data_IF_008438356869
#
_entry.id   IF_008438356869
#
_cell.length_a   1.000
_cell.length_b   1.000
_cell.length_c   1.000
_cell.angle_alpha   90.00
_cell.angle_beta   90.00
_cell.angle_gamma   90.00
#
_symmetry.space_group_name_H-M   'P 1'
#
loop_
_entity.id
_entity.type
_entity.pdbx_description
1 polymer ?
#
# COMPACT_ATOMS: atom_id res chain seq x y z
N UNK A 1 -43.55 18.13 12.23
CA UNK A 1 -44.14 16.78 13.45
C UNK A 1 -43.59 16.07 13.33
N UNK A 2 -42.14 15.44 14.36
CA UNK A 2 -41.80 14.53 14.45
C UNK A 2 -42.48 13.60 15.41
N UNK A 3 -43.54 12.36 14.48
CA UNK A 3 -44.06 11.69 15.27
C UNK A 3 -42.51 10.60 15.69
N UNK A 4 -42.72 10.23 17.19
CA UNK A 4 -41.98 9.36 18.08
C UNK A 4 -41.37 7.97 17.20
N UNK A 5 -40.56 8.15 16.85
CA UNK A 5 -40.03 6.94 15.24
C UNK A 5 -39.81 5.96 16.86
N UNK A 6 -39.92 5.59 18.20
CA UNK A 6 -40.00 5.16 19.03
C UNK A 6 -39.92 4.09 18.94
N UNK A 7 -41.38 3.89 18.10
CA UNK A 7 -42.43 2.40 18.35
C UNK A 7 -42.81 2.09 17.16
N UNK A 8 -42.13 0.89 17.04
CA UNK A 8 -42.32 0.12 15.61
C UNK A 8 -42.67 -1.49 16.11
N UNK A 9 -44.30 -1.04 15.86
CA UNK A 9 -45.23 -2.57 16.53
C UNK A 9 -44.65 -3.82 15.38
N UNK A 10 -44.62 -4.57 16.48
CA UNK A 10 -43.65 -6.28 16.05
C UNK A 10 -44.66 -6.71 14.97
N UNK A 11 -46.52 -6.35 14.56
CA UNK A 11 -47.16 -6.92 13.96
C UNK A 11 -46.86 -5.94 12.89
N UNK A 12 -46.56 -4.50 12.68
CA UNK A 12 -46.46 -3.96 11.26
C UNK A 12 -45.18 -4.27 10.85
N UNK A 13 -43.86 -4.73 11.31
CA UNK A 13 -42.97 -5.28 10.35
C UNK A 13 -43.33 -6.46 9.72
N UNK A 14 -43.96 -7.51 10.61
CA UNK A 14 -44.63 -8.91 9.95
C UNK A 14 -45.18 -8.87 8.99
N UNK A 15 -46.53 -8.04 9.04
CA UNK A 15 -46.89 -7.86 7.94
C UNK A 15 -46.20 -7.23 6.84
N UNK A 16 -46.00 -6.63 6.79
CA UNK A 16 -45.09 -5.36 5.63
C UNK A 16 -43.81 -6.14 4.89
N UNK A 17 -43.14 -7.00 5.85
CA UNK A 17 -41.49 -7.34 5.90
C UNK A 17 -41.86 -8.55 5.32
N UNK A 18 -42.14 -9.98 6.20
CA UNK A 18 -42.94 -11.14 6.01
C UNK A 18 -43.60 -11.47 4.86
N UNK A 19 -45.20 -10.68 5.24
CA UNK A 19 -46.27 -11.70 4.30
C UNK A 19 -46.76 -10.44 3.49
N UNK A 20 -46.32 -9.24 2.97
CA UNK A 20 -45.90 -8.61 1.78
C UNK A 20 -44.91 -8.32 0.83
N UNK A 21 -43.80 -8.66 1.59
CA UNK A 21 -42.06 -8.97 1.13
C UNK A 21 -41.65 -7.65 1.20
N UNK A 22 -41.71 -6.78 1.43
CA UNK A 22 -41.50 -5.25 1.25
C UNK A 22 -40.39 -5.11 1.61
N UNK A 23 -39.31 -4.12 0.82
CA UNK A 23 -37.55 -4.11 0.59
C UNK A 23 -37.48 -3.42 2.48
N UNK A 24 -36.28 -3.29 3.39
CA UNK A 24 -36.17 -2.82 4.30
C UNK A 24 -35.89 -1.38 3.97
N UNK A 25 -35.83 -0.89 3.40
CA UNK A 25 -35.68 0.28 2.63
C UNK A 25 -37.38 1.15 2.25
N UNK A 26 -37.99 0.04 1.92
CA UNK A 26 -39.49 0.73 1.18
C UNK A 26 -40.06 0.96 3.21
N UNK A 27 -39.95 -0.10 3.95
CA UNK A 27 -40.28 -0.43 5.02
C UNK A 27 -40.12 0.87 5.87
N UNK A 28 -38.42 1.54 5.84
CA UNK A 28 -37.95 2.55 6.24
C UNK A 28 -38.53 3.84 5.73
N UNK A 29 -38.78 3.99 4.63
CA UNK A 29 -39.20 5.50 4.41
C UNK A 29 -40.96 5.24 4.43
N UNK A 30 -41.71 3.97 4.30
CA UNK A 30 -42.97 4.13 5.15
C UNK A 30 -43.35 4.59 6.41
N UNK A 31 -42.37 4.25 7.52
CA UNK A 31 -42.63 4.47 8.56
C UNK A 31 -41.77 5.78 8.97
N UNK A 32 -40.68 6.59 8.27
CA UNK A 32 -40.31 7.18 8.06
C UNK A 32 -39.27 7.31 8.94
N UNK A 33 -38.02 6.50 9.33
CA UNK A 33 -37.12 5.96 9.79
C UNK A 33 -36.55 5.57 9.47
N UNK A 34 -34.85 5.34 9.58
CA UNK A 34 -33.63 4.86 9.35
C UNK A 34 -34.04 3.33 9.35
N UNK A 35 -32.99 2.69 7.91
CA UNK A 35 -33.29 1.26 7.68
C UNK A 35 -32.86 0.69 8.95
N UNK A 36 -31.31 0.94 9.63
CA UNK A 36 -30.88 0.99 10.86
C UNK A 36 -31.61 0.52 12.01
N UNK A 37 -32.48 1.44 12.25
CA UNK A 37 -33.84 1.53 12.93
C UNK A 37 -34.79 0.56 12.64
N UNK A 38 -35.09 0.03 11.52
CA UNK A 38 -35.71 -1.54 11.29
C UNK A 38 -35.45 -2.58 11.63
N UNK A 39 -34.01 -2.38 11.73
CA UNK A 39 -33.10 -3.45 11.37
C UNK A 39 -33.10 -4.01 13.06
N UNK A 40 -32.40 -2.89 14.10
CA UNK A 40 -32.59 -2.81 15.61
C UNK A 40 -33.57 -3.01 15.80
N UNK A 41 -34.85 -2.85 15.19
CA UNK A 41 -36.28 -3.74 15.81
C UNK A 41 -36.83 -5.14 15.13
N UNK A 42 -36.43 -5.47 14.23
CA UNK A 42 -36.64 -6.87 13.70
C UNK A 42 -35.51 -7.65 14.38
N UNK A 43 -33.84 -7.47 14.77
CA UNK A 43 -33.31 -8.27 15.93
C UNK A 43 -34.32 -8.28 17.17
N UNK A 44 -35.27 -7.34 17.43
CA UNK A 44 -35.22 -6.79 19.00
C UNK A 44 -36.58 -8.00 18.90
N UNK A 45 -37.58 -7.84 18.16
CA UNK A 45 -38.41 -8.92 17.99
C UNK A 45 -38.03 -10.56 17.45
N UNK A 46 -37.06 -10.50 17.12
CA UNK A 46 -36.76 -11.97 16.48
C UNK A 46 -36.76 -12.13 15.38
N UNK A 47 -37.29 -11.14 14.19
CA UNK A 47 -37.60 -11.63 12.90
C UNK A 47 -36.59 -11.59 12.28
N UNK A 48 -36.73 -13.14 11.06
CA UNK A 48 -35.50 -13.68 10.54
C UNK A 48 -35.36 -12.61 9.26
N UNK A 49 -34.06 -12.17 8.92
CA UNK A 49 -33.86 -11.59 7.53
C UNK A 49 -33.67 -12.65 6.74
N UNK A 50 -34.41 -12.49 5.39
CA UNK A 50 -34.67 -12.81 4.32
C UNK A 50 -32.72 -12.63 3.66
N UNK A 51 -32.30 -13.47 3.09
CA UNK A 51 -30.97 -14.07 3.05
C UNK A 51 -30.86 -13.47 1.64
N UNK A 52 -30.06 -12.37 1.79
CA UNK A 52 -29.90 -11.88 0.26
C UNK A 52 -29.10 -13.17 -1.10
N UNK A 53 -28.23 -14.37 -0.18
CA UNK A 53 -27.88 -15.15 -1.19
C UNK A 53 -28.63 -15.95 -1.52
N UNK A 54 -28.58 -15.32 -3.20
CA UNK A 54 -28.88 -16.07 -4.39
C UNK A 54 -28.09 -17.38 -4.21
N UNK A 55 -28.26 -18.64 -4.08
CA UNK A 55 -27.44 -19.92 -3.93
C UNK A 55 -26.75 -20.18 -5.62
N UNK A 56 -25.64 -19.52 -6.14
CA UNK A 56 -24.81 -19.78 -7.54
C UNK A 56 -24.17 -20.72 -7.37
N UNK A 57 -24.53 -22.27 -7.22
CA UNK A 57 -23.68 -23.46 -7.27
C UNK A 57 -22.25 -22.81 -8.17
N UNK A 58 -20.98 -23.24 -7.12
CA UNK A 58 -19.56 -22.57 -7.79
C UNK A 58 -19.30 -23.59 -9.29
N UNK A 59 -19.62 -24.38 -9.26
CA UNK A 59 -19.43 -25.84 -9.79
C UNK A 59 -19.96 -25.41 -10.99
N UNK A 60 -21.55 -24.91 -11.48
CA UNK A 60 -22.08 -24.34 -12.59
C UNK A 60 -21.98 -23.28 -12.54
N UNK A 61 -21.78 -22.04 -12.12
CA UNK A 61 -21.00 -20.48 -12.44
C UNK A 61 -19.32 -20.94 -12.79
N UNK A 62 -18.80 -21.61 -12.46
CA UNK A 62 -17.19 -21.91 -12.63
C UNK A 62 -17.16 -22.69 -14.27
N UNK A 63 -18.04 -23.45 -14.64
CA UNK A 63 -17.92 -23.93 -16.06
C UNK A 63 -18.60 -23.39 -17.13
N UNK A 64 -19.83 -22.74 -16.59
CA UNK A 64 -20.18 -21.35 -17.40
C UNK A 64 -19.33 -20.58 -18.05
N UNK A 65 -18.38 -20.21 -17.10
CA UNK A 65 -17.58 -18.78 -17.30
C UNK A 65 -15.69 -19.24 -18.12
N UNK A 66 -15.59 -20.56 -18.10
CA UNK A 66 -14.19 -20.90 -18.38
C UNK A 66 -14.50 -22.00 -19.33
N UNK A 67 -15.81 -23.26 -19.55
CA UNK A 67 -15.86 -23.79 -20.21
C UNK A 67 -16.28 -23.36 -21.88
N UNK A 68 -18.05 -22.48 -21.30
CA UNK A 68 -18.63 -21.97 -22.38
C UNK A 68 -18.55 -20.40 -22.27
N UNK A 69 -16.95 -19.86 -21.99
CA UNK A 69 -16.90 -18.68 -22.33
C UNK A 69 -17.76 -17.78 -22.04
N UNK A 70 -18.57 -17.78 -21.22
CA UNK A 70 -20.19 -16.47 -21.11
C UNK A 70 -19.34 -15.51 -20.62
N UNK A 71 -19.75 -14.46 -21.11
CA UNK A 71 -19.69 -13.18 -20.26
C UNK A 71 -20.48 -12.66 -18.99
N UNK A 72 -19.68 -11.97 -17.77
CA UNK A 72 -20.37 -11.64 -17.15
C UNK A 72 -22.05 -11.22 -17.10
N UNK A 73 -22.19 -10.43 -17.78
CA UNK A 73 -23.49 -9.93 -18.31
C UNK A 73 -24.68 -11.35 -18.66
N UNK A 74 -24.31 -11.65 -19.58
CA UNK A 74 -24.55 -12.69 -19.96
C UNK A 74 -25.13 -13.83 -18.65
N UNK A 75 -24.70 -14.04 -17.63
CA UNK A 75 -24.44 -14.59 -16.60
C UNK A 75 -25.45 -13.91 -15.49
N UNK A 76 -25.22 -12.83 -15.52
CA UNK A 76 -26.17 -11.90 -14.31
C UNK A 76 -27.32 -11.83 -14.83
N UNK A 77 -27.86 -11.63 -16.10
CA UNK A 77 -29.09 -11.87 -16.82
C UNK A 77 -29.52 -13.71 -16.72
N UNK A 78 -28.52 -14.57 -16.56
CA UNK A 78 -29.08 -16.03 -16.45
C UNK A 78 -29.40 -16.50 -15.49
N UNK A 79 -28.67 -15.59 -14.29
CA UNK A 79 -28.95 -15.72 -12.78
C UNK A 79 -29.76 -15.12 -12.02
N UNK A 80 -30.39 -14.32 -13.26
CA UNK A 80 -31.36 -13.14 -12.88
C UNK A 80 -30.53 -12.12 -11.36
N UNK A 81 -29.58 -11.44 -11.29
CA UNK A 81 -28.41 -11.33 -10.54
C UNK A 81 -27.84 -10.16 -11.06
N UNK A 82 -27.27 -9.04 -10.43
CA UNK A 82 -26.11 -7.84 -10.82
C UNK A 82 -24.98 -8.34 -11.86
N UNK A 83 -24.15 -7.86 -12.11
CA UNK A 83 -22.97 -8.54 -12.87
C UNK A 83 -22.31 -7.99 -11.88
N UNK A 84 -22.20 -7.04 -10.78
CA UNK A 84 -21.42 -6.92 -9.72
C UNK A 84 -21.40 -8.49 -8.43
N UNK A 85 -23.21 -8.89 -8.41
CA UNK A 85 -23.03 -10.62 -7.96
C UNK A 85 -22.25 -11.39 -8.52
N UNK A 86 -21.98 -11.65 -9.92
CA UNK A 86 -21.18 -12.42 -10.24
C UNK A 86 -19.89 -12.17 -10.06
N UNK A 87 -19.21 -11.21 -10.57
CA UNK A 87 -18.15 -10.68 -10.26
C UNK A 87 -17.53 -10.93 -9.77
N UNK A 88 -18.35 -10.81 -8.20
CA UNK A 88 -18.16 -10.91 -6.40
C UNK A 88 -18.22 -12.80 -6.19
N UNK A 89 -18.98 -13.02 -6.89
CA UNK A 89 -19.27 -15.13 -6.76
C UNK A 89 -17.38 -15.04 -7.06
N UNK A 90 -17.36 -15.03 -8.47
CA UNK A 90 -16.36 -15.47 -9.01
C UNK A 90 -14.59 -14.67 -8.79
N UNK A 91 -14.70 -13.90 -7.79
CA UNK A 91 -13.75 -13.15 -7.19
C UNK A 91 -13.72 -14.47 -6.00
N UNK A 92 -14.59 -14.78 -5.52
CA UNK A 92 -14.69 -15.39 -3.66
C UNK A 92 -14.53 -17.20 -4.35
N UNK A 93 -14.45 -17.38 -5.76
CA UNK A 93 -14.33 -18.52 -6.09
C UNK A 93 -12.64 -19.04 -6.92
N UNK A 94 -12.19 -17.37 -6.92
CA UNK A 94 -10.61 -17.43 -7.69
C UNK A 94 -10.55 -17.20 -9.13
N UNK A 95 -11.51 -17.23 -9.65
CA UNK A 95 -11.84 -17.53 -11.04
C UNK A 95 -11.49 -15.89 -11.62
N UNK A 96 -12.38 -15.29 -11.60
CA UNK A 96 -12.17 -13.51 -11.83
C UNK A 96 -11.04 -12.98 -11.09
N UNK A 97 -10.56 -12.63 -11.81
CA UNK A 97 -9.01 -11.41 -11.11
C UNK A 97 -9.60 -10.09 -11.62
N UNK A 98 -9.53 -8.67 -10.24
CA UNK A 98 -9.95 -7.69 -10.67
C UNK A 98 -8.57 -6.95 -11.40
N UNK A 99 -8.59 -6.37 -12.38
CA UNK A 99 -7.76 -5.26 -12.93
C UNK A 99 -8.53 -4.90 -14.01
N UNK A 100 -8.93 -3.44 -13.96
CA UNK A 100 -9.87 -2.93 -15.24
C UNK A 100 -9.16 -2.98 -16.19
N UNK A 101 -7.97 -3.31 -15.86
CA UNK A 101 -7.49 -3.29 -17.12
C UNK A 101 -6.13 -4.60 -17.65
N UNK A 102 -6.91 -5.78 -17.32
CA UNK A 102 -6.22 -7.02 -17.76
C UNK A 102 -7.03 -6.90 -19.67
N UNK A 103 -6.93 -6.61 -20.39
CA UNK A 103 -6.64 -7.08 -21.78
C UNK A 103 -5.18 -7.96 -21.05
N UNK A 104 -5.13 -9.50 -21.67
CA UNK A 104 -4.08 -10.32 -21.74
C UNK A 104 -4.31 -11.19 -20.54
N UNK A 105 -4.85 -11.96 -20.71
CA UNK A 105 -4.08 -13.61 -20.05
C UNK A 105 -2.42 -13.69 -19.56
N UNK A 106 -2.68 -13.07 -17.99
CA UNK A 106 -1.03 -13.14 -17.31
C UNK A 106 -0.64 -14.37 -17.31
N UNK A 107 0.00 -14.90 -18.37
CA UNK A 107 1.05 -16.20 -18.30
C UNK A 107 1.98 -15.88 -17.18
N UNK A 108 2.10 -17.00 -16.15
CA UNK A 108 2.59 -16.78 -15.49
C UNK A 108 4.46 -17.49 -15.95
N UNK A 109 4.45 -18.09 -16.82
CA UNK A 109 5.62 -18.86 -17.29
C UNK A 109 6.62 -17.83 -18.02
N UNK A 110 5.54 -16.75 -18.33
CA UNK A 110 6.56 -15.63 -19.08
C UNK A 110 6.69 -14.51 -18.23
N UNK A 111 6.15 -14.41 -16.90
CA UNK A 111 6.29 -13.99 -15.75
C UNK A 111 7.83 -14.37 -15.25
N UNK A 112 7.91 -15.62 -15.09
CA UNK A 112 9.39 -16.31 -14.63
C UNK A 112 9.79 -16.16 -15.42
N UNK A 113 10.22 -16.58 -16.88
CA UNK A 113 10.98 -16.78 -17.78
C UNK A 113 11.72 -15.67 -17.42
N UNK A 114 11.23 -14.19 -18.35
CA UNK A 114 11.36 -12.93 -17.83
C UNK A 114 12.22 -12.41 -16.28
N UNK A 115 11.92 -13.06 -15.53
CA UNK A 115 12.77 -12.73 -15.01
C UNK A 115 13.87 -13.81 -14.46
N UNK A 116 13.92 -15.06 -15.15
CA UNK A 116 15.29 -15.82 -14.62
C UNK A 116 16.03 -15.07 -15.72
N UNK A 117 15.56 -14.49 -16.84
CA UNK A 117 16.44 -13.68 -17.82
C UNK A 117 17.41 -12.84 -17.90
N UNK A 118 16.93 -12.21 -16.55
CA UNK A 118 17.44 -11.22 -15.44
C UNK A 118 17.05 -9.53 -15.13
N UNK A 119 15.59 -9.74 -15.73
CA UNK A 119 14.78 -8.68 -15.55
C UNK A 119 14.68 -8.13 -14.06
N UNK A 120 13.81 -7.17 -13.75
CA UNK A 120 13.81 -6.77 -11.90
C UNK A 120 12.42 -6.70 -12.09
N UNK A 121 11.73 -6.98 -10.77
CA UNK A 121 10.35 -7.35 -10.33
C UNK A 121 9.50 -6.04 -10.77
N UNK A 122 10.30 -4.76 -10.78
CA UNK A 122 9.39 -3.45 -11.57
C UNK A 122 9.61 -3.74 -12.91
N UNK A 123 10.45 -3.85 -13.67
CA UNK A 123 10.52 -3.91 -15.09
C UNK A 123 9.51 -4.95 -15.60
N UNK A 124 9.57 -6.31 -14.99
CA UNK A 124 8.07 -7.11 -15.15
C UNK A 124 6.97 -6.22 -14.99
N UNK A 125 6.77 -5.72 -13.71
CA UNK A 125 5.21 -5.15 -13.27
C UNK A 125 5.26 -4.24 -14.29
N UNK A 126 6.05 -3.25 -14.95
CA UNK A 126 5.57 -1.91 -15.99
C UNK A 126 5.18 -2.90 -17.06
N UNK A 127 5.99 -3.83 -17.65
CA UNK A 127 5.58 -4.55 -19.05
C UNK A 127 4.10 -5.24 -19.14
N UNK A 128 4.01 -5.95 -17.88
CA UNK A 128 2.81 -6.80 -17.90
C UNK A 128 1.21 -6.04 -17.25
N UNK A 129 1.86 -4.68 -16.70
CA UNK A 129 0.66 -4.04 -16.53
C UNK A 129 -0.08 -3.96 -14.89
N UNK A 130 1.09 -5.40 -14.25
CA UNK A 130 0.87 -5.78 -12.82
C UNK A 130 1.88 -4.84 -12.29
N UNK A 131 1.05 -4.91 -10.55
CA UNK A 131 1.38 -4.50 -9.60
C UNK A 131 3.02 -5.52 -9.31
N UNK A 132 4.13 -5.13 -8.97
CA UNK A 132 5.24 -5.33 -8.59
C UNK A 132 4.86 -6.29 -7.18
N UNK A 133 4.08 -6.26 -6.25
CA UNK A 133 3.33 -7.10 -5.47
C UNK A 133 2.80 -8.36 -5.74
N UNK A 134 2.14 -8.26 -7.08
CA UNK A 134 1.60 -9.43 -7.65
C UNK A 134 2.73 -10.11 -9.05
N UNK A 135 3.69 -9.69 -9.09
CA UNK A 135 4.53 -10.36 -9.61
C UNK A 135 5.48 -10.79 -9.03
N UNK A 136 5.55 -10.35 -7.85
CA UNK A 136 6.38 -11.31 -6.53
C UNK A 136 6.05 -12.02 -5.72
N UNK A 137 4.74 -12.46 -5.81
CA UNK A 137 3.41 -13.36 -5.07
C UNK A 137 3.65 -14.14 -6.44
N UNK A 138 3.67 -13.64 -7.72
CA UNK A 138 3.58 -14.90 -8.84
C UNK A 138 4.84 -16.07 -8.94
N UNK A 139 5.80 -15.01 -8.83
CA UNK A 139 7.23 -15.99 -8.68
C UNK A 139 7.11 -16.61 -7.64
N UNK A 140 7.00 -16.29 -6.27
CA UNK A 140 7.14 -17.27 -5.26
C UNK A 140 5.95 -18.32 -4.82
N UNK A 141 4.71 -17.84 -5.58
CA UNK A 141 3.88 -19.42 -5.84
C UNK A 141 4.32 -20.00 -6.77
N UNK A 142 5.29 -19.83 -7.96
CA UNK A 142 6.16 -20.47 -9.12
C UNK A 142 7.50 -21.50 -8.33
N UNK A 143 7.72 -21.11 -7.45
CA UNK A 143 8.77 -21.68 -6.54
C UNK A 143 10.19 -20.95 -6.89
N UNK A 144 9.98 -19.77 -7.06
CA UNK A 144 11.29 -19.00 -7.92
C UNK A 144 12.13 -18.18 -6.67
N UNK A 145 13.33 -18.79 -6.75
CA UNK A 145 13.83 -17.67 -5.16
C UNK A 145 14.05 -16.51 -5.66
N UNK A 146 13.52 -15.76 -5.34
CA UNK A 146 13.62 -13.72 -4.99
C UNK A 146 14.73 -13.48 -5.04
N UNK A 147 15.43 -12.90 -6.15
CA UNK A 147 17.25 -12.29 -5.80
C UNK A 147 16.37 -10.90 -4.63
N UNK A 148 17.61 -11.19 -3.94
CA UNK A 148 17.45 -10.19 -2.83
C UNK A 148 16.88 -10.19 -1.26
N UNK A 149 16.49 -11.14 -1.23
CA UNK A 149 15.29 -11.87 -0.30
C UNK A 149 15.86 -12.29 1.00
N UNK A 150 16.41 -11.51 1.64
CA UNK A 150 16.45 -11.08 3.47
C UNK A 150 17.24 -9.75 3.95
N UNK A 151 16.90 -9.51 4.55
CA UNK A 151 17.98 -8.20 5.59
C UNK A 151 18.89 -9.05 6.27
N UNK A 152 19.84 -8.70 5.78
CA UNK A 152 20.88 -9.34 6.32
C UNK A 152 20.92 -9.17 7.68
N UNK A 153 21.12 -10.14 8.93
CA UNK A 153 21.38 -9.43 10.29
C UNK A 153 22.68 -8.65 10.28
N UNK A 154 22.39 -7.22 10.50
CA UNK A 154 23.45 -6.69 10.61
C UNK A 154 24.05 -6.25 12.32
N UNK A 155 24.85 -6.15 12.38
CA UNK A 155 25.33 -5.70 13.75
C UNK A 155 25.19 -4.12 14.25
N UNK A 156 23.76 -3.87 14.24
CA UNK A 156 23.79 -2.27 14.34
C UNK A 156 24.36 -1.70 15.71
N UNK A 157 24.26 -2.44 16.56
CA UNK A 157 25.44 -2.18 17.95
C UNK A 157 26.29 -2.09 17.48
N UNK A 158 27.72 -2.68 17.04
CA UNK A 158 28.68 -1.99 16.75
C UNK A 158 28.42 -1.09 15.56
N UNK A 159 28.11 -1.09 14.70
CA UNK A 159 27.94 0.44 14.01
C UNK A 159 27.25 1.63 14.75
N UNK A 160 26.92 1.77 16.16
CA UNK A 160 26.71 2.51 16.82
C UNK A 160 27.66 2.58 17.43
N UNK A 161 28.76 1.63 18.36
CA UNK A 161 29.57 2.25 19.02
C UNK A 161 30.58 2.77 18.09
N UNK A 162 30.71 1.94 16.72
CA UNK A 162 32.11 2.76 16.02
C UNK A 162 31.73 4.41 15.83
N UNK A 163 30.38 4.56 15.29
CA UNK A 163 30.08 5.63 15.04
C UNK A 163 29.97 6.58 16.52
N UNK A 164 29.51 6.39 17.44
CA UNK A 164 29.06 7.14 18.60
C UNK A 164 30.47 7.44 19.28
N UNK A 165 31.69 6.29 19.78
CA UNK A 165 32.66 6.07 20.41
C UNK A 165 34.06 6.59 19.72
N UNK A 166 33.88 5.50 18.45
CA UNK A 166 35.40 5.97 17.83
C UNK A 166 35.47 7.00 16.79
N UNK A 167 34.09 7.76 16.42
CA UNK A 167 34.24 8.96 15.60
C UNK A 167 34.15 8.21 14.02
N UNK A 168 34.01 7.47 13.78
CA UNK A 168 34.07 6.92 12.37
C UNK A 168 32.72 7.39 11.64
N UNK A 169 32.98 7.99 10.71
CA UNK A 169 31.91 8.46 9.49
C UNK A 169 30.95 7.13 9.01
N UNK A 170 29.69 7.57 8.65
CA UNK A 170 28.67 7.03 7.87
C UNK A 170 29.57 6.06 6.46
N UNK A 171 30.34 6.74 5.87
CA UNK A 171 31.05 6.33 4.98
C UNK A 171 32.02 4.85 5.23
N UNK A 172 32.87 5.41 5.89
CA UNK A 172 33.92 4.51 6.40
C UNK A 172 33.32 3.17 7.05
N UNK A 173 32.37 3.49 8.14
CA UNK A 173 31.46 2.06 8.48
C UNK A 173 31.10 1.41 7.25
N UNK A 174 30.37 1.99 6.19
CA UNK A 174 29.75 1.58 4.92
C UNK A 174 30.44 0.66 4.49
N UNK A 175 32.23 1.12 4.11
CA UNK A 175 33.42 0.33 3.65
C UNK A 175 33.42 -0.72 4.49
N UNK A 176 33.30 -0.75 5.97
CA UNK A 176 33.71 -1.20 6.59
C UNK A 176 32.44 -2.97 6.48
N UNK A 177 31.56 -2.58 6.41
CA UNK A 177 30.44 -3.64 6.70
C UNK A 177 29.66 -3.43 4.63
N UNK A 178 30.71 -3.22 4.08
CA UNK A 178 30.17 -2.93 2.49
C UNK A 178 28.34 -2.72 2.17
N UNK A 179 28.23 -1.25 2.94
CA UNK A 179 26.80 -0.66 3.09
C UNK A 179 27.10 0.41 2.41
N UNK A 180 25.77 1.09 1.49
CA UNK A 180 26.03 2.11 1.05
C UNK A 180 25.73 3.57 2.56
N UNK A 181 26.40 4.38 2.87
CA UNK A 181 26.72 5.34 3.85
C UNK A 181 25.44 5.91 4.41
N UNK A 182 24.31 5.96 3.11
CA UNK A 182 22.73 6.41 3.21
C UNK A 182 22.37 4.90 4.22
N UNK A 183 22.64 4.12 3.99
CA UNK A 183 21.90 2.83 4.72
C UNK A 183 22.30 2.56 6.10
N UNK A 184 23.94 3.03 6.33
CA UNK A 184 24.45 2.77 7.69
C UNK A 184 23.52 4.22 8.40
N UNK A 185 23.58 5.36 7.70
CA UNK A 185 22.49 6.60 8.08
C UNK A 185 21.52 5.90 8.52
N UNK A 186 20.56 4.98 8.05
CA UNK A 186 19.34 4.84 8.32
C UNK A 186 19.14 4.45 9.40
N UNK A 187 20.28 2.87 9.63
CA UNK A 187 20.50 2.36 10.86
C UNK A 187 20.81 3.06 12.23
N UNK A 188 21.57 3.62 12.24
CA UNK A 188 21.76 4.77 13.31
C UNK A 188 20.59 5.59 13.76
N UNK A 189 20.05 5.87 12.28
CA UNK A 189 18.55 6.52 13.18
C UNK A 189 17.64 6.09 13.55
N UNK A 190 17.37 4.62 13.25
CA UNK A 190 16.51 4.02 13.59
C UNK A 190 16.77 3.17 14.86
N UNK A 191 18.26 3.48 15.48
CA UNK A 191 18.74 3.12 16.53
C UNK A 191 18.29 4.06 17.38
N UNK A 192 18.27 5.21 16.96
CA UNK A 192 18.25 6.50 18.06
C UNK A 192 19.02 7.33 17.86
N UNK A 193 20.11 6.83 17.16
CA UNK A 193 21.44 7.89 17.09
C UNK A 193 21.55 9.13 16.07
N UNK A 194 21.33 10.39 17.02
CA UNK A 194 21.76 11.59 15.96
C UNK A 194 22.83 11.48 15.22
N UNK A 195 22.78 11.90 14.36
CA UNK A 195 23.42 11.96 13.38
C UNK A 195 24.71 13.20 13.54
N UNK A 196 25.53 12.98 13.21
CA UNK A 196 26.75 14.37 13.57
C UNK A 196 26.69 14.89 12.01
N UNK A 197 26.02 16.27 11.73
CA UNK A 197 25.61 16.80 10.70
C UNK A 197 27.05 17.11 10.32
N UNK A 198 26.84 17.93 8.84
CA UNK A 198 28.23 18.71 8.51
C UNK A 198 28.43 20.02 8.61
N UNK A 199 28.75 19.71 10.00
CA UNK A 199 29.01 21.32 10.65
C UNK A 199 30.61 21.66 10.61
N UNK A 200 31.42 21.73 9.79
CA UNK A 200 32.78 22.55 10.15
C UNK A 200 32.03 23.95 10.70
N UNK A 201 32.73 24.10 12.01
CA UNK A 201 32.78 25.29 13.32
C UNK A 201 33.44 25.67 12.45
N UNK A 202 33.22 27.33 11.52
CA UNK A 202 34.14 28.24 11.12
C UNK A 202 33.73 29.58 11.03
N UNK A 203 34.53 30.04 11.79
CA UNK A 203 34.00 31.50 12.51
C UNK A 203 33.59 32.23 11.08
N UNK A 204 32.46 32.45 11.11
CA UNK A 204 31.42 33.67 9.91
C UNK A 204 32.38 35.01 9.87
N UNK A 205 32.84 35.37 11.06
CA UNK A 205 33.20 36.71 11.12
C UNK A 205 34.83 36.70 10.91
N UNK A 206 35.34 35.58 10.99
CA UNK A 206 36.90 35.60 10.00
C UNK A 206 36.57 35.65 8.44
N UNK A 207 35.82 34.46 8.57
CA UNK A 207 35.42 34.90 6.48
C UNK A 207 34.86 35.94 6.18
N UNK A 208 34.58 36.86 7.10
CA UNK A 208 34.17 37.79 6.59
C UNK A 208 35.04 39.10 6.93
N UNK A 209 35.77 39.17 7.65
CA UNK A 209 37.03 39.71 7.74
C UNK A 209 38.21 39.78 6.41
N UNK A 210 38.17 38.49 5.67
CA UNK A 210 38.96 38.13 5.03
C UNK A 210 38.26 38.79 3.71
N UNK A 211 36.92 38.76 3.88
CA UNK A 211 36.71 39.30 2.53
C UNK A 211 36.51 40.74 2.30
N UNK A 212 36.96 41.62 3.25
CA UNK A 212 36.88 42.77 3.55
C UNK A 212 38.01 43.16 3.30
N UNK A 213 39.14 42.39 4.04
CA UNK A 213 40.26 42.62 3.62
C UNK A 213 40.75 42.33 1.73
N UNK A 214 39.99 41.81 1.19
CA UNK A 214 39.87 41.55 -0.37
C UNK A 214 40.13 40.31 -0.61
N UNK A 215 40.55 39.54 0.19
CA UNK A 215 40.87 37.42 -0.09
C UNK A 215 40.08 37.49 -1.18
N UNK A 216 40.33 36.32 -2.00
CA UNK A 216 39.63 35.35 -3.08
C UNK A 216 38.69 34.09 -1.72
N UNK A 217 37.78 34.14 -2.19
CA UNK A 217 36.92 32.82 -1.81
C UNK A 217 37.93 31.39 -1.68
N UNK A 218 38.98 31.30 -2.89
CA UNK A 218 39.36 30.45 -3.16
C UNK A 218 40.51 30.19 -2.34
N UNK A 219 41.16 31.27 -1.72
CA UNK A 219 41.95 31.78 -0.69
C UNK A 219 41.43 31.31 0.77
N UNK A 220 40.49 32.36 0.58
CA UNK A 220 39.73 31.92 2.03
C UNK A 220 39.54 30.62 2.55
N UNK A 221 39.05 29.67 0.97
CA UNK A 221 38.89 28.05 1.59
C UNK A 221 40.21 27.96 1.97
N UNK A 222 41.15 27.74 1.09
CA UNK A 222 42.29 27.06 1.14
C UNK A 222 42.78 27.23 2.93
N UNK A 223 42.74 28.62 3.43
CA UNK A 223 43.28 29.25 4.33
C UNK A 223 42.73 28.44 5.65
N UNK A 224 41.04 28.33 5.69
CA UNK A 224 39.99 27.73 6.59
C UNK A 224 39.88 25.87 6.39
N UNK A 225 41.02 25.24 5.30
CA UNK A 225 40.83 24.05 5.02
C UNK A 225 39.36 23.40 5.10
N UNK A 226 38.95 24.64 4.11
CA UNK A 226 37.15 24.37 4.02
C UNK A 226 36.94 24.09 2.24
N UNK A 227 36.00 23.96 1.93
CA UNK A 227 35.11 24.10 0.73
C UNK A 227 34.73 24.96 0.12
N UNK A 228 35.28 25.93 -0.86
CA UNK A 228 34.84 26.94 -1.57
C UNK A 228 33.22 27.38 -1.73
N UNK A 229 32.26 26.38 -1.68
CA UNK A 229 31.12 26.10 -1.26
C UNK A 229 30.23 26.54 -0.31
N UNK A 230 31.48 25.64 0.77
CA UNK A 230 31.27 26.56 2.45
C UNK A 230 31.23 28.02 2.69
N UNK A 231 32.45 28.57 2.30
CA UNK A 231 32.25 29.75 2.31
C UNK A 231 31.46 30.91 1.64
N UNK A 232 31.01 30.28 0.62
CA UNK A 232 29.75 30.71 -0.35
C UNK A 232 28.65 30.79 0.57
N UNK A 233 28.34 29.44 1.01
CA UNK A 233 27.10 29.77 1.63
C UNK A 233 27.14 30.17 2.93
N UNK A 234 27.94 30.46 3.62
CA UNK A 234 28.32 31.80 5.20
C UNK A 234 28.27 33.09 5.21
N UNK A 235 29.02 33.42 3.37
CA UNK A 235 28.41 34.34 2.95
C UNK A 235 26.86 35.57 2.74
N UNK A 236 26.49 34.26 2.07
CA UNK A 236 25.30 34.17 1.93
C UNK A 236 24.16 34.49 3.25
N UNK A 237 24.68 34.12 4.33
CA UNK A 237 23.47 33.96 5.47
C UNK A 237 22.86 35.36 5.69
N UNK A 238 23.47 36.45 5.85
CA UNK A 238 22.99 37.51 5.77
C UNK A 238 23.69 38.56 4.83
#
# INVERSE_FOLDING_TARGET
MYRSVRNIPKQLLENLYVKEGWTLRDVADYIGCSVDTVVRRMDDYNIPRRTKRKDISRATLVSLYEDNHASIDTLAHRFNVSAATISNRLHEYGVLCTHPHSIHSINPERIKKSYESGNSTSYIANMTGLTRWKVLHILRHMGVSIRGGRRKVLPIEEMNYLYTYHGMSTKDIGVAYQLQANTVALYLRESGVSLRGKRLEIDENEIRRLRMEGVSIAAIAQRLECSTSVVRNRLKRH
#
